data_IF_654693923766
#
_entry.id   IF_654693923766
#
_cell.length_a   1.000
_cell.length_b   1.000
_cell.length_c   1.000
_cell.angle_alpha   90.00
_cell.angle_beta   90.00
_cell.angle_gamma   90.00
#
_symmetry.space_group_name_H-M   'P 1'
#
loop_
_entity.id
_entity.type
_entity.pdbx_description
1 polymer ?
#
# COMPACT_ATOMS: atom_id res chain seq x y z
N UNK A 1 -11.50 -15.96 24.89
CA UNK A 1 -10.19 -16.05 24.38
C UNK A 1 -10.66 -16.20 22.72
N UNK A 2 -9.60 -15.21 21.85
CA UNK A 2 -9.65 -15.52 20.92
C UNK A 2 -8.75 -16.78 20.20
N UNK A 3 -9.31 -17.18 19.42
CA UNK A 3 -8.94 -18.24 19.05
C UNK A 3 -7.97 -18.61 17.68
N UNK A 4 -7.37 -19.09 17.24
CA UNK A 4 -6.10 -19.48 16.18
C UNK A 4 -7.16 -18.68 14.79
N UNK A 5 -8.54 -19.40 14.82
CA UNK A 5 -9.14 -19.53 13.46
C UNK A 5 -9.51 -18.03 13.11
N UNK A 6 -10.11 -17.32 14.71
CA UNK A 6 -10.65 -15.85 14.76
C UNK A 6 -9.53 -15.00 14.05
N UNK A 7 -8.27 -15.40 14.70
CA UNK A 7 -7.06 -14.52 14.35
C UNK A 7 -6.85 -14.60 12.71
N UNK A 8 -7.31 -16.12 12.29
CA UNK A 8 -6.44 -15.98 10.85
C UNK A 8 -7.84 -15.08 10.41
N UNK A 9 -8.73 -15.31 10.17
CA UNK A 9 -9.95 -14.74 10.13
C UNK A 9 -10.03 -13.52 9.78
N UNK A 10 -9.56 -12.66 10.70
CA UNK A 10 -9.23 -11.16 10.83
C UNK A 10 -7.94 -10.82 10.13
N UNK A 11 -7.41 -11.75 10.31
CA UNK A 11 -6.41 -11.18 9.44
C UNK A 11 -6.05 -11.43 7.38
N UNK A 12 -7.07 -12.30 7.34
CA UNK A 12 -7.30 -12.39 5.80
C UNK A 12 -8.07 -11.25 5.29
N UNK A 13 -9.76 -10.70 5.96
CA UNK A 13 -9.81 -10.36 5.90
C UNK A 13 -9.36 -8.53 5.83
N UNK A 14 -7.89 -8.17 6.59
CA UNK A 14 -7.65 -7.40 6.51
C UNK A 14 -6.40 -7.23 5.04
N UNK A 15 -5.88 -8.36 5.43
CA UNK A 15 -4.84 -8.50 4.37
C UNK A 15 -5.31 -7.91 2.56
N UNK A 16 -7.04 -8.86 2.16
CA UNK A 16 -7.90 -8.42 1.47
C UNK A 16 -8.19 -6.41 0.84
N UNK A 17 -8.27 -6.45 2.16
CA UNK A 17 -8.25 -5.05 1.90
C UNK A 17 -6.94 -3.66 1.83
N UNK A 18 -6.06 -4.60 1.98
CA UNK A 18 -4.73 -3.64 2.30
C UNK A 18 -4.71 -4.21 0.16
N UNK A 19 -4.96 -5.66 -0.22
CA UNK A 19 -4.57 -5.76 -1.70
C UNK A 19 -5.27 -4.89 -2.65
N UNK A 20 -6.39 -5.28 -1.92
CA UNK A 20 -7.49 -4.01 -2.55
C UNK A 20 -7.11 -2.48 -2.90
N UNK A 21 -6.45 -2.15 -1.89
CA UNK A 21 -6.08 -0.30 -1.78
C UNK A 21 -4.58 -0.08 -2.55
N UNK A 22 -3.92 -1.42 -2.45
CA UNK A 22 -2.67 -1.25 -3.41
C UNK A 22 -3.26 -1.29 -4.95
N UNK A 23 -4.18 -2.33 -5.66
CA UNK A 23 -4.62 -2.00 -6.89
C UNK A 23 -5.34 -0.60 -7.13
N UNK A 24 -6.07 0.02 -6.25
CA UNK A 24 -6.55 1.53 -6.24
C UNK A 24 -5.29 2.09 -6.44
N UNK A 25 -3.88 2.08 -5.89
CA UNK A 25 -2.74 2.91 -5.91
C UNK A 25 -2.61 2.53 -6.99
N UNK A 26 -2.54 1.51 -7.43
CA UNK A 26 -1.42 1.45 -8.70
C UNK A 26 -2.44 2.03 -10.04
N UNK A 27 -3.66 1.50 -9.74
CA UNK A 27 -4.43 2.65 -11.13
C UNK A 27 -4.20 3.62 -10.82
N UNK A 28 -4.22 4.47 -9.40
CA UNK A 28 -3.88 6.02 -9.41
C UNK A 28 -2.75 6.53 -10.14
N UNK A 29 -1.44 5.99 -9.70
CA UNK A 29 -0.25 5.96 -9.96
C UNK A 29 -0.09 6.04 -11.22
N UNK A 30 -0.45 5.07 -12.26
CA UNK A 30 -0.33 5.32 -13.33
C UNK A 30 -1.12 5.83 -14.33
N UNK A 31 -1.88 6.66 -13.59
CA UNK A 31 -2.85 7.76 -14.24
C UNK A 31 -2.19 9.11 -14.13
N UNK A 32 -0.98 9.38 -13.31
CA UNK A 32 -0.38 10.28 -12.70
C UNK A 32 0.23 11.09 -13.91
N UNK A 33 0.00 12.32 -14.48
CA UNK A 33 1.17 12.79 -15.13
C UNK A 33 1.64 13.68 -14.82
N UNK A 34 3.33 14.15 -15.12
CA UNK A 34 4.14 15.00 -14.74
C UNK A 34 4.32 15.85 -15.64
N UNK A 35 3.44 17.32 -15.06
CA UNK A 35 3.10 18.50 -15.43
C UNK A 35 3.56 19.45 -15.00
N UNK A 36 4.02 19.70 -13.90
CA UNK A 36 5.56 20.31 -13.17
C UNK A 36 5.85 19.63 -11.80
N UNK A 37 7.24 20.22 -11.56
CA UNK A 37 8.73 19.61 -10.54
C UNK A 37 7.47 19.44 -9.35
N UNK A 38 6.30 19.34 -8.92
CA UNK A 38 5.55 19.43 -7.53
C UNK A 38 4.68 17.47 -7.79
N UNK A 39 5.08 17.71 -9.16
CA UNK A 39 4.55 16.22 -9.62
C UNK A 39 5.60 14.79 -9.09
N UNK A 40 6.27 15.55 -9.91
CA UNK A 40 7.49 14.73 -9.50
C UNK A 40 7.99 14.56 -8.26
N UNK A 41 8.18 15.48 -6.88
CA UNK A 41 8.17 15.61 -5.47
C UNK A 41 6.98 14.67 -5.09
N UNK A 42 5.62 14.44 -5.42
CA UNK A 42 4.45 13.55 -5.25
C UNK A 42 5.46 12.37 -5.76
N UNK A 43 5.43 12.00 -6.49
CA UNK A 43 6.14 10.32 -7.09
C UNK A 43 7.15 9.88 -6.16
N UNK A 44 8.44 10.84 -5.93
CA UNK A 44 9.19 10.53 -5.07
C UNK A 44 9.18 10.43 -3.49
N UNK A 45 7.75 10.96 -2.95
CA UNK A 45 7.21 10.55 -1.49
C UNK A 45 6.85 9.57 -1.48
N UNK A 46 5.93 8.99 -2.61
CA UNK A 46 5.05 7.83 -2.20
C UNK A 46 6.33 6.84 -2.60
N UNK A 47 7.53 6.51 -3.49
CA UNK A 47 7.96 6.38 -3.48
C UNK A 47 8.77 5.74 -2.37
N UNK A 48 9.24 6.94 -1.52
CA UNK A 48 9.83 6.11 -0.28
C UNK A 48 8.81 5.75 0.97
N UNK A 49 7.54 6.38 0.85
CA UNK A 49 6.72 5.67 1.75
C UNK A 49 6.47 3.87 1.37
N UNK A 50 6.29 3.50 0.08
CA UNK A 50 6.49 2.51 -0.24
C UNK A 50 7.82 1.61 0.54
N UNK A 51 8.71 2.10 -0.09
CA UNK A 51 9.96 1.34 0.81
C UNK A 51 10.00 1.38 2.10
N UNK A 52 9.42 2.30 3.07
CA UNK A 52 9.03 1.70 4.18
C UNK A 52 8.33 1.06 4.73
N UNK A 53 6.95 0.88 3.94
CA UNK A 53 6.18 -0.72 3.62
C UNK A 53 6.77 -1.54 3.87
N UNK A 54 7.71 -1.95 2.67
CA UNK A 54 8.58 -2.79 1.96
C UNK A 54 9.60 -3.42 3.02
N UNK A 55 10.52 -2.48 3.68
CA UNK A 55 11.15 -3.13 4.96
C UNK A 55 10.56 -3.05 6.07
N UNK A 56 9.34 -2.75 6.50
CA UNK A 56 7.87 -3.06 7.36
C UNK A 56 7.94 -4.78 7.38
N UNK A 57 7.23 -4.99 6.17
CA UNK A 57 6.55 -6.04 5.73
C UNK A 57 8.00 -7.29 5.63
N UNK A 58 9.47 -7.07 5.05
CA UNK A 58 10.64 -7.99 5.49
C UNK A 58 11.23 -7.95 6.68
N UNK A 59 10.86 -7.48 7.53
CA UNK A 59 11.31 -7.61 8.44
C UNK A 59 11.88 -8.82 9.52
#
# INVERSE_FOLDING_TARGET
MTNKTEITMVHHKKQKEVLAKLQELQTEIGMMKAEHWGDIGDIIEINRMLDEVLRFTNS
#
